data_IF_312955726176
#
_entry.id   IF_312955726176
#
_cell.length_a   1.000
_cell.length_b   1.000
_cell.length_c   1.000
_cell.angle_alpha   90.00
_cell.angle_beta   90.00
_cell.angle_gamma   90.00
#
_symmetry.space_group_name_H-M   'P 1'
#
loop_
_entity.id
_entity.type
_entity.pdbx_description
1 polymer ?
#
# COMPACT_ATOMS: atom_id res chain seq x y z
N UNK A 1 -2.20 17.41 -0.95
CA UNK A 1 -3.15 15.99 -0.65
C UNK A 1 -4.13 16.56 0.41
N UNK A 2 -4.23 17.39 1.59
CA UNK A 2 -5.53 17.47 2.18
C UNK A 2 -6.20 18.59 1.88
N UNK A 3 -5.87 19.71 1.20
CA UNK A 3 -6.17 20.48 0.18
C UNK A 3 -6.90 20.19 -0.84
N UNK A 4 -6.11 19.59 -1.28
CA UNK A 4 -6.94 18.45 -2.90
C UNK A 4 -8.38 18.01 -2.00
N UNK A 5 -8.17 16.86 -0.78
CA UNK A 5 -9.39 16.17 -0.52
C UNK A 5 -10.73 17.01 0.35
N UNK A 6 -10.61 18.49 0.12
CA UNK A 6 -11.49 19.43 0.78
C UNK A 6 -11.98 19.94 -0.66
N UNK A 7 -11.30 20.01 -1.78
CA UNK A 7 -11.74 20.71 -3.06
C UNK A 7 -12.91 19.43 -3.71
N UNK A 8 -12.01 18.11 -3.64
CA UNK A 8 -12.90 17.04 -3.86
C UNK A 8 -13.98 16.96 -3.25
N UNK A 9 -14.15 17.19 -2.31
CA UNK A 9 -15.87 17.45 -1.45
C UNK A 9 -16.65 18.28 -1.91
N UNK A 10 -15.70 19.71 -1.92
CA UNK A 10 -16.85 20.39 -2.10
C UNK A 10 -17.50 20.49 -3.37
N UNK A 11 -16.47 19.59 -4.52
CA UNK A 11 -17.46 19.05 -5.98
C UNK A 11 -18.18 18.20 -5.69
N UNK A 12 -18.58 16.91 -4.23
CA UNK A 12 -19.25 15.70 -4.63
C UNK A 12 -18.44 14.90 -4.63
N UNK A 13 -16.91 15.47 -5.42
CA UNK A 13 -15.96 13.59 -5.40
C UNK A 13 -15.15 13.93 -4.14
N UNK A 14 -14.66 12.34 -4.31
CA UNK A 14 -13.36 12.02 -3.11
C UNK A 14 -12.25 11.59 -3.48
N UNK A 15 -11.44 11.51 -2.83
CA UNK A 15 -9.52 11.27 -2.74
C UNK A 15 -9.37 9.99 -2.04
N UNK A 16 -8.74 8.92 -2.92
CA UNK A 16 -9.00 8.14 -1.93
C UNK A 16 -6.92 7.66 -2.33
N UNK A 17 -6.46 7.72 -0.93
CA UNK A 17 -4.80 7.97 -0.85
C UNK A 17 -4.79 6.34 -0.43
N UNK A 18 -3.46 6.15 -1.21
CA UNK A 18 -3.00 4.88 -0.49
C UNK A 18 -1.57 5.23 0.45
N UNK A 19 -1.26 3.83 0.98
CA UNK A 19 0.05 3.89 2.07
C UNK A 19 0.93 2.59 1.05
N UNK A 20 1.95 3.11 0.63
CA UNK A 20 2.51 1.99 -0.45
C UNK A 20 3.54 1.29 0.73
N UNK A 21 4.69 0.34 0.18
CA UNK A 21 5.95 0.43 1.20
C UNK A 21 6.50 1.07 1.91
N UNK A 22 7.19 2.51 0.54
CA UNK A 22 7.44 3.62 1.03
C UNK A 22 7.02 4.02 2.15
N UNK A 23 5.92 4.34 2.54
CA UNK A 23 4.98 5.16 3.76
C UNK A 23 5.19 4.00 4.59
N UNK A 24 5.17 2.99 5.10
CA UNK A 24 5.59 2.22 5.95
C UNK A 24 7.13 1.88 5.87
N UNK A 25 7.85 2.16 5.14
CA UNK A 25 9.48 2.00 5.64
C UNK A 25 10.17 3.60 6.02
N UNK A 26 8.82 4.67 5.91
CA UNK A 26 9.66 5.65 6.78
C UNK A 26 9.17 5.76 7.80
N UNK A 27 7.83 5.22 7.87
CA UNK A 27 7.51 4.64 9.48
C UNK A 27 8.02 3.86 10.12
N UNK A 28 8.91 3.20 9.82
CA UNK A 28 9.74 2.20 10.64
C UNK A 28 10.88 2.90 11.09
N UNK A 29 11.19 4.27 10.32
CA UNK A 29 12.54 4.93 10.60
C UNK A 29 13.67 4.61 9.63
N UNK A 30 13.18 4.10 8.43
CA UNK A 30 14.33 3.81 7.19
C UNK A 30 14.38 5.39 6.19
N UNK A 31 15.79 5.69 6.88
CA UNK A 31 16.24 6.73 5.69
C UNK A 31 17.43 6.63 5.21
N UNK A 32 17.47 6.36 4.21
CA UNK A 32 18.82 5.97 3.69
C UNK A 32 19.63 7.18 3.68
N UNK A 33 20.28 7.61 4.35
CA UNK A 33 21.38 8.18 4.13
C UNK A 33 22.63 8.10 3.26
N UNK A 34 22.69 8.68 2.21
CA UNK A 34 24.10 8.32 1.27
C UNK A 34 25.39 8.48 1.21
N UNK A 35 25.73 7.28 2.85
CA UNK A 35 27.07 7.47 2.96
C UNK A 35 27.95 6.86 1.94
N UNK A 36 28.57 8.10 1.58
CA UNK A 36 29.81 7.54 0.06
C UNK A 36 30.95 6.56 0.80
N UNK A 37 30.41 5.14 0.64
CA UNK A 37 31.26 4.61 0.68
C UNK A 37 31.34 4.32 -0.93
N UNK A 38 33.48 4.21 -1.61
CA UNK A 38 33.79 3.90 -3.08
C UNK A 38 33.85 2.30 -3.49
N UNK A 39 32.80 1.65 -2.25
CA UNK A 39 32.84 -0.04 -2.40
C UNK A 39 31.61 -0.51 -2.34
N UNK A 40 30.49 -0.11 -2.39
CA UNK A 40 29.35 -0.21 -2.41
C UNK A 40 28.14 0.53 -3.47
N UNK A 41 28.43 0.55 -4.84
CA UNK A 41 27.60 1.37 -5.57
C UNK A 41 26.49 0.29 -5.93
N UNK A 42 25.10 0.67 -5.61
CA UNK A 42 23.91 0.27 -5.52
C UNK A 42 23.93 -0.26 -4.31
N UNK A 43 23.25 0.55 -3.59
CA UNK A 43 21.55 0.18 -3.43
C UNK A 43 21.31 1.09 -2.42
N UNK A 44 20.49 2.21 -2.05
CA UNK A 44 19.27 2.58 -1.62
C UNK A 44 19.06 4.37 -2.04
N UNK A 45 18.28 4.99 -2.52
CA UNK A 45 18.55 6.23 -2.38
C UNK A 45 17.13 6.71 -2.31
N UNK A 46 16.59 6.00 -1.26
CA UNK A 46 15.21 6.36 -0.85
C UNK A 46 14.47 7.88 0.22
N UNK A 47 15.20 8.83 0.80
CA UNK A 47 15.38 9.75 1.06
C UNK A 47 16.21 10.97 0.38
N UNK A 48 15.52 11.75 -0.26
CA UNK A 48 16.48 12.62 -1.24
C UNK A 48 17.10 13.97 -0.11
N UNK A 49 18.73 14.19 0.07
CA UNK A 49 19.00 15.42 0.49
C UNK A 49 18.06 16.57 0.95
N UNK A 50 17.50 16.58 -0.27
CA UNK A 50 17.03 17.93 -0.71
C UNK A 50 15.34 17.88 0.15
N UNK A 51 14.82 16.29 0.33
CA UNK A 51 13.71 16.42 1.20
C UNK A 51 13.72 16.64 2.58
N UNK A 52 15.32 16.12 3.21
CA UNK A 52 15.69 16.40 4.48
C UNK A 52 15.57 17.34 5.26
N UNK A 53 15.90 18.33 3.51
CA UNK A 53 16.28 19.53 4.15
C UNK A 53 15.00 20.34 4.34
N UNK A 54 13.94 19.80 3.40
CA UNK A 54 12.45 21.00 3.99
C UNK A 54 12.24 20.76 5.37
N UNK A 55 12.49 19.53 6.16
CA UNK A 55 12.03 19.53 7.55
C UNK A 55 13.12 19.82 8.60
N UNK A 56 14.34 20.16 7.94
CA UNK A 56 15.93 20.83 8.48
C UNK A 56 16.51 20.18 9.72
N UNK A 57 16.04 18.88 9.63
CA UNK A 57 17.01 16.99 10.17
C UNK A 57 16.16 16.28 10.35
N UNK A 58 17.09 14.92 10.11
CA UNK A 58 16.43 13.86 9.91
C UNK A 58 15.27 13.59 11.29
N UNK A 59 15.52 14.07 12.54
CA UNK A 59 14.97 13.98 13.84
C UNK A 59 13.54 14.73 13.57
N UNK A 60 13.59 15.70 12.93
CA UNK A 60 12.65 16.51 12.58
C UNK A 60 11.27 16.04 11.69
N UNK A 61 11.85 15.62 10.82
CA UNK A 61 11.40 14.63 9.50
C UNK A 61 10.84 13.30 10.38
N UNK A 62 11.69 12.48 11.01
CA UNK A 62 10.77 11.38 11.90
C UNK A 62 9.74 12.02 12.55
N UNK A 63 9.80 13.14 12.99
CA UNK A 63 9.03 13.31 14.09
C UNK A 63 7.44 13.94 13.27
N UNK A 64 7.78 14.57 12.46
CA UNK A 64 6.72 14.77 11.01
C UNK A 64 6.04 13.46 10.67
N UNK A 65 6.37 12.46 10.24
CA UNK A 65 6.37 11.31 9.97
C UNK A 65 5.03 10.19 10.83
N UNK A 66 5.59 10.53 12.00
CA UNK A 66 5.58 9.52 13.02
C UNK A 66 4.52 10.59 13.51
N UNK A 67 4.71 11.67 14.32
CA UNK A 67 3.13 11.95 15.15
C UNK A 67 3.08 13.45 14.78
N UNK A 68 3.77 14.12 13.68
CA UNK A 68 3.04 15.32 13.26
C UNK A 68 2.31 15.15 12.16
N UNK A 69 1.96 16.58 11.75
CA UNK A 69 1.11 16.11 10.61
C UNK A 69 1.07 16.01 9.49
N UNK A 70 1.84 15.19 9.03
CA UNK A 70 2.14 13.88 7.91
C UNK A 70 1.38 12.74 8.07
N UNK A 71 2.35 12.19 9.72
CA UNK A 71 1.80 11.17 10.25
C UNK A 71 0.27 10.85 10.50
N UNK A 72 0.29 12.37 11.51
CA UNK A 72 -1.79 11.90 11.60
C UNK A 72 -2.46 12.25 10.21
N UNK A 73 -1.81 12.72 9.39
CA UNK A 73 -2.71 12.10 7.75
C UNK A 73 -2.84 11.04 6.98
N UNK A 74 -1.64 10.62 7.37
CA UNK A 74 -1.44 9.20 6.61
C UNK A 74 -2.14 7.99 7.81
N UNK A 75 -2.53 7.84 9.39
CA UNK A 75 -3.08 7.78 10.43
C UNK A 75 -4.38 7.70 9.67
N UNK A 76 -5.41 8.90 9.24
CA UNK A 76 -6.52 8.91 9.77
C UNK A 76 -7.37 9.20 8.29
N UNK A 77 -6.50 9.60 6.96
CA UNK A 77 -6.84 9.77 5.68
C UNK A 77 -6.47 9.02 4.36
N UNK A 78 -5.46 7.95 4.90
CA UNK A 78 -4.93 7.05 4.01
C UNK A 78 -5.58 5.23 4.36
N UNK A 79 -5.30 4.90 3.48
CA UNK A 79 -5.76 2.69 3.25
C UNK A 79 -4.34 2.28 2.86
N UNK A 80 -4.10 1.20 2.71
CA UNK A 80 -3.46 0.41 1.98
C UNK A 80 -4.08 -0.18 0.90
N UNK A 81 -5.29 -0.20 0.49
CA UNK A 81 -6.03 -0.77 -0.42
C UNK A 81 -7.48 -0.24 -0.32
N UNK A 82 -7.99 0.16 -1.38
CA UNK A 82 -9.15 0.77 -1.44
C UNK A 82 -9.86 -0.81 -2.64
N UNK A 83 -11.27 -0.48 -2.12
CA UNK A 83 -12.18 -1.13 -3.34
C UNK A 83 -13.13 0.07 -3.28
N UNK A 84 -13.36 0.37 -5.11
CA UNK A 84 -13.90 1.40 -5.65
C UNK A 84 -14.94 0.77 -6.69
N UNK A 85 -16.13 0.90 -6.07
CA UNK A 85 -17.27 0.28 -6.90
C UNK A 85 -17.43 1.49 -8.34
N UNK A 86 -17.81 0.45 -9.10
CA UNK A 86 -18.23 0.83 -10.17
C UNK A 86 -19.82 0.98 -10.66
N UNK A 87 -20.74 1.12 -9.83
CA UNK A 87 -22.12 0.72 -9.50
C UNK A 87 -22.54 1.30 -8.08
N UNK A 88 -23.24 1.87 -8.09
CA UNK A 88 -24.22 3.03 -6.62
C UNK A 88 -24.67 1.51 -5.55
N UNK A 89 -24.97 0.58 -6.59
CA UNK A 89 -25.96 -0.49 -5.44
C UNK A 89 -24.61 -1.43 -4.47
N UNK A 90 -23.58 -1.33 -5.00
CA UNK A 90 -22.61 -2.16 -3.61
C UNK A 90 -21.71 -0.61 -2.75
N UNK A 91 -22.51 0.19 -2.83
CA UNK A 91 -22.41 1.36 -1.74
C UNK A 91 -21.26 2.15 -2.07
N UNK A 92 -20.72 2.76 -0.56
CA UNK A 92 -19.95 3.91 -1.07
C UNK A 92 -18.11 3.38 -1.33
N UNK A 93 -16.66 3.71 -1.77
CA UNK A 93 -15.49 3.15 -1.83
C UNK A 93 -15.52 2.53 -0.23
N UNK A 94 -14.58 1.45 -0.42
CA UNK A 94 -14.00 0.81 0.49
C UNK A 94 -15.12 0.01 1.11
N UNK A 95 -16.97 -0.33 0.63
CA UNK A 95 -17.62 -1.07 1.40
C UNK A 95 -17.09 -2.52 0.99
N UNK A 96 -17.11 -3.36 2.27
CA UNK A 96 -16.93 -4.46 2.38
C UNK A 96 -17.57 -5.55 0.88
N UNK A 97 -16.46 -6.57 0.66
CA UNK A 97 -16.90 -7.85 -0.39
C UNK A 97 -16.21 -8.98 0.64
N UNK A 98 -16.94 -10.04 1.08
CA UNK A 98 -18.33 -10.31 0.65
C UNK A 98 -19.24 -9.10 1.59
N UNK A 99 -20.43 -8.80 1.13
CA UNK A 99 -21.26 -7.86 1.96
C UNK A 99 -21.90 -8.72 2.95
N UNK A 100 -22.16 -8.29 4.23
CA UNK A 100 -22.84 -8.70 5.37
C UNK A 100 -23.94 -9.15 4.74
N UNK A 101 -24.84 -8.07 3.68
CA UNK A 101 -26.07 -9.09 3.10
C UNK A 101 -25.81 -9.97 1.97
N UNK A 102 -26.02 -11.20 2.26
CA UNK A 102 -26.08 -12.41 1.17
C UNK A 102 -26.86 -11.94 0.01
N UNK A 103 -27.82 -11.30 0.06
CA UNK A 103 -28.67 -11.12 -1.45
C UNK A 103 -27.64 -10.01 -2.21
N UNK A 104 -26.71 -8.99 -1.72
CA UNK A 104 -25.86 -8.35 -2.54
C UNK A 104 -24.34 -8.82 -2.93
N UNK A 105 -24.28 -9.90 -2.43
CA UNK A 105 -22.93 -10.57 -2.32
C UNK A 105 -23.77 -11.30 -4.27
N UNK A 106 -24.57 -12.16 -4.18
CA UNK A 106 -25.15 -12.92 -5.01
C UNK A 106 -25.85 -12.02 -6.32
N UNK A 107 -25.45 -10.41 -6.18
CA UNK A 107 -25.77 -9.69 -7.50
C UNK A 107 -25.00 -9.89 -8.53
N UNK A 108 -25.39 -9.98 -9.77
CA UNK A 108 -24.84 -10.25 -11.15
C UNK A 108 -23.48 -8.52 -11.06
N UNK A 109 -24.10 -7.58 -10.46
CA UNK A 109 -23.17 -6.48 -9.95
C UNK A 109 -22.05 -6.40 -9.07
N UNK A 110 -22.04 -7.66 -8.04
CA UNK A 110 -21.29 -7.79 -6.98
C UNK A 110 -19.62 -7.48 -7.49
N UNK A 111 -19.25 -8.17 -8.39
CA UNK A 111 -17.96 -7.60 -8.70
C UNK A 111 -17.79 -6.12 -9.57
N UNK A 112 -18.38 -5.34 -9.83
CA UNK A 112 -18.56 -4.28 -10.39
C UNK A 112 -17.46 -2.94 -9.64
N UNK A 113 -16.68 -3.53 -9.00
CA UNK A 113 -15.94 -2.86 -8.11
C UNK A 113 -14.39 -2.98 -8.75
N UNK A 114 -12.93 -2.22 -8.94
CA UNK A 114 -11.92 -2.00 -8.83
C UNK A 114 -10.97 -1.82 -7.95
N UNK A 115 -10.08 -2.83 -7.33
CA UNK A 115 -9.13 -2.64 -6.38
C UNK A 115 -8.03 -1.84 -7.03
N UNK A 116 -7.86 -1.05 -5.28
CA UNK A 116 -6.18 -0.02 -6.00
C UNK A 116 -5.36 -0.29 -4.77
N UNK A 117 -3.98 -0.69 -4.95
CA UNK A 117 -3.20 -0.49 -4.07
C UNK A 117 -1.46 -0.92 -4.11
N UNK A 118 -0.48 -0.73 -3.80
CA UNK A 118 0.73 -0.29 -4.29
C UNK A 118 1.24 -1.62 -4.99
N UNK A 119 1.73 -2.65 -3.81
CA UNK A 119 2.22 -3.83 -4.38
C UNK A 119 0.95 -5.21 -5.57
N UNK A 120 0.83 -5.83 -4.65
CA UNK A 120 -0.62 -6.57 -5.54
C UNK A 120 -0.80 -7.82 -4.11
N UNK A 121 -2.06 -8.28 -4.58
CA UNK A 121 -2.94 -9.38 -3.53
C UNK A 121 -2.23 -10.78 -4.36
N UNK A 122 -1.37 -11.33 -3.31
CA UNK A 122 -1.37 -12.69 -3.71
C UNK A 122 -2.21 -13.43 -3.36
N UNK A 123 -2.27 -14.75 -3.94
CA UNK A 123 -3.23 -15.58 -3.60
C UNK A 123 -3.07 -16.61 -2.60
N UNK A 124 -2.25 -16.64 -2.12
CA UNK A 124 -2.18 -17.28 -1.19
C UNK A 124 -2.26 -16.21 0.53
N UNK A 125 -2.29 -15.11 0.46
CA UNK A 125 -2.98 -14.05 1.46
C UNK A 125 -3.76 -14.64 1.78
N UNK A 126 -4.06 -14.38 3.57
CA UNK A 126 -5.01 -14.88 3.97
C UNK A 126 -6.21 -13.93 4.14
N UNK A 127 -5.88 -12.87 4.67
CA UNK A 127 -6.97 -11.61 4.63
C UNK A 127 -7.29 -10.94 3.52
N UNK A 128 -7.60 -11.54 2.42
CA UNK A 128 -8.18 -11.41 1.28
C UNK A 128 -10.00 -10.92 1.59
N UNK A 129 -9.89 -11.58 2.56
CA UNK A 129 -11.71 -11.12 2.75
C UNK A 129 -11.94 -10.62 4.29
N UNK A 130 -12.82 -9.88 4.40
CA UNK A 130 -13.68 -8.89 3.97
C UNK A 130 -12.34 -7.57 3.38
N UNK A 131 -12.35 -7.52 2.40
CA UNK A 131 -12.26 -6.82 1.20
C UNK A 131 -12.72 -5.36 1.42
N UNK A 132 -11.89 -4.19 1.66
CA UNK A 132 -10.84 -3.90 1.81
C UNK A 132 -10.43 -4.16 3.31
N UNK A 133 -11.52 -3.89 4.69
CA UNK A 133 -11.13 -3.69 5.60
C UNK A 133 -10.53 -4.42 6.22
N UNK A 134 -10.26 -5.94 5.87
CA UNK A 134 -9.02 -6.46 6.70
C UNK A 134 -7.78 -6.30 6.68
N UNK A 135 -7.56 -6.40 4.94
CA UNK A 135 -6.49 -5.29 5.34
C UNK A 135 -5.99 -4.25 5.49
N UNK A 136 -6.78 -3.27 5.48
CA UNK A 136 -6.85 -1.95 5.69
C UNK A 136 -6.89 -1.66 7.70
N UNK A 137 -7.68 -2.93 8.37
CA UNK A 137 -7.55 -3.18 9.75
C UNK A 137 -5.93 -3.60 10.17
N UNK A 138 -5.32 -4.21 9.70
CA UNK A 138 -3.58 -4.55 9.72
C UNK A 138 -2.74 -3.39 9.67
N UNK A 139 -3.31 -2.50 8.27
CA UNK A 139 -2.30 -1.50 8.25
C UNK A 139 -2.67 -0.35 9.25
N UNK A 140 -4.00 -0.28 9.46
CA UNK A 140 -4.12 1.06 10.85
C UNK A 140 -3.58 0.14 12.66
N UNK A 141 -3.48 -0.97 12.58
CA UNK A 141 -2.92 -1.62 13.49
C UNK A 141 -1.13 -0.97 13.54
N UNK A 142 -0.61 -2.02 12.42
CA UNK A 142 0.79 -1.73 12.06
C UNK A 142 1.15 -0.39 12.25
N UNK A 143 0.28 0.58 11.39
CA UNK A 143 1.11 1.90 11.38
C UNK A 143 0.68 2.33 12.99
N UNK A 144 -0.18 2.53 13.74
CA UNK A 144 -0.19 2.98 15.16
C UNK A 144 0.50 2.66 15.89
N UNK A 145 1.01 1.28 16.10
CA UNK A 145 2.06 0.45 16.69
C UNK A 145 3.25 1.38 16.35
N UNK A 146 3.80 1.29 15.29
CA UNK A 146 4.92 2.38 14.43
C UNK A 146 5.07 3.52 14.57
N UNK A 147 3.95 4.37 14.77
CA UNK A 147 4.03 5.70 15.13
C UNK A 147 3.78 6.05 16.63
N UNK A 148 3.52 5.08 17.68
CA UNK A 148 3.30 5.08 19.28
C UNK A 148 4.82 4.41 20.00
N UNK A 149 5.69 4.44 19.37
CA UNK A 149 7.07 3.88 20.11
C UNK A 149 6.99 5.04 20.54
N UNK A 150 7.94 4.53 21.68
CA UNK A 150 8.31 5.35 22.94
C UNK A 150 9.81 4.71 23.76
N UNK A 151 10.61 4.87 23.42
CA UNK A 151 11.37 6.02 22.94
C UNK A 151 11.29 5.69 21.28
N UNK A 152 10.95 6.08 20.24
CA UNK A 152 11.23 5.78 18.72
C UNK A 152 12.44 5.89 17.97
N UNK A 153 12.79 4.24 17.65
CA UNK A 153 13.96 3.89 17.52
C UNK A 153 14.67 4.77 16.15
N UNK A 154 15.72 5.06 16.26
CA UNK A 154 16.96 6.36 16.03
C UNK A 154 16.81 5.23 14.66
N UNK A 155 16.40 6.30 13.95
CA UNK A 155 16.52 6.45 11.81
C UNK A 155 17.92 5.53 11.78
N UNK A 156 17.65 4.49 10.85
CA UNK A 156 18.39 3.89 9.78
C UNK A 156 18.76 4.60 8.28
N UNK A 157 20.41 4.60 8.24
CA UNK A 157 21.22 4.10 8.92
C UNK A 157 22.05 6.00 9.69
N UNK A 158 22.84 5.86 10.91
CA UNK A 158 23.78 4.37 10.86
C UNK A 158 23.79 3.38 11.69
N UNK A 159 22.13 3.46 12.66
CA UNK A 159 21.91 2.65 13.84
C UNK A 159 21.63 1.43 13.24
N UNK A 160 21.18 0.23 13.75
CA UNK A 160 20.53 -0.76 13.16
C UNK A 160 19.54 -0.80 12.65
N UNK A 161 19.09 -1.60 11.45
CA UNK A 161 17.69 -1.37 10.74
C UNK A 161 16.65 -1.70 12.11
N UNK A 162 15.33 -0.63 12.57
CA UNK A 162 14.76 -1.36 13.45
C UNK A 162 13.54 -2.30 13.18
N UNK A 163 13.44 -2.41 12.17
CA UNK A 163 12.27 -3.46 11.76
C UNK A 163 11.08 -3.03 12.43
N UNK A 164 9.96 -4.29 12.50
CA UNK A 164 8.52 -3.90 13.07
C UNK A 164 8.81 -4.10 14.87
N UNK A 165 7.63 -3.50 15.36
CA UNK A 165 8.00 -3.42 16.51
C UNK A 165 7.71 -5.04 17.14
N UNK A 166 8.08 -5.08 18.28
CA UNK A 166 8.67 -6.23 18.63
C UNK A 166 7.22 -6.91 19.25
N UNK A 167 6.24 -6.27 19.55
CA UNK A 167 4.60 -6.92 19.89
C UNK A 167 3.72 -6.97 18.53
N UNK A 168 4.71 -7.09 16.87
CA UNK A 168 3.76 -6.90 16.00
C UNK A 168 3.21 -8.54 15.82
N UNK A 169 1.98 -8.96 15.39
CA UNK A 169 1.12 -9.76 15.44
C UNK A 169 2.17 -10.59 13.97
N UNK A 170 1.60 -12.24 13.69
CA UNK A 170 2.01 -12.71 12.75
C UNK A 170 1.38 -12.37 11.55
N UNK A 171 0.32 -11.73 11.48
CA UNK A 171 -0.42 -10.69 10.24
C UNK A 171 -0.02 -9.74 10.15
N UNK A 172 0.50 -8.93 10.82
CA UNK A 172 1.21 -7.87 10.89
C UNK A 172 2.45 -7.66 10.03
N UNK A 173 3.08 -9.21 10.56
CA UNK A 173 4.79 -9.43 9.59
C UNK A 173 4.26 -9.97 8.57
N UNK A 174 3.19 -10.56 8.42
CA UNK A 174 2.96 -10.93 7.20
C UNK A 174 2.46 -9.86 5.68
N UNK A 175 1.69 -8.71 6.56
CA UNK A 175 0.73 -7.50 6.10
C UNK A 175 2.27 -6.64 5.44
N UNK A 176 3.75 -6.81 6.15
CA UNK A 176 4.59 -6.26 5.68
C UNK A 176 5.33 -7.04 5.01
N UNK A 177 5.29 -8.19 4.73
CA UNK A 177 5.98 -9.56 4.00
C UNK A 177 6.38 -9.00 2.84
N UNK A 178 6.99 -9.70 2.40
CA UNK A 178 7.32 -9.80 0.58
C UNK A 178 6.13 -10.66 -0.68
N UNK A 179 5.01 -11.70 0.55
CA UNK A 179 3.84 -11.69 -0.16
C UNK A 179 2.64 -10.85 0.47
N UNK A 180 2.77 -9.99 1.18
CA UNK A 180 2.00 -9.17 1.89
C UNK A 180 1.00 -7.98 0.42
N UNK A 181 0.73 -7.01 1.06
CA UNK A 181 -0.21 -6.12 -0.01
C UNK A 181 0.92 -5.33 -0.35
N UNK A 182 1.75 -4.75 0.33
CA UNK A 182 3.13 -3.77 0.17
C UNK A 182 4.26 -4.09 -0.91
N UNK A 183 4.18 -5.13 -0.45
CA UNK A 183 5.65 -6.27 -1.86
C UNK A 183 5.27 -6.46 -2.65
N UNK A 184 3.87 -7.79 -2.85
CA UNK A 184 3.96 -8.55 -3.84
C UNK A 184 4.48 -8.44 -5.29
N UNK A 185 5.14 -8.60 -5.78
CA UNK A 185 5.39 -8.68 -7.27
C UNK A 185 4.90 -9.77 -8.42
N UNK A 186 4.63 -10.99 -7.73
CA UNK A 186 4.22 -12.02 -8.54
C UNK A 186 3.17 -11.84 -10.24
N UNK A 187 2.49 -10.79 -9.65
CA UNK A 187 1.62 -10.32 -10.98
C UNK A 187 2.61 -9.73 -12.23
N UNK A 188 3.37 -9.59 -11.42
CA UNK A 188 4.53 -8.94 -12.89
C UNK A 188 5.43 -10.24 -13.40
N UNK A 189 6.33 -10.32 -12.21
CA UNK A 189 7.41 -11.13 -12.22
C UNK A 189 6.98 -13.08 -12.54
N UNK A 190 5.78 -13.47 -12.02
CA UNK A 190 5.47 -15.08 -12.37
C UNK A 190 4.99 -15.08 -14.16
N UNK A 191 5.03 -16.30 -14.91
CA UNK A 191 4.99 -16.75 -16.21
C UNK A 191 2.86 -16.56 -16.07
N UNK A 192 3.17 -15.75 -16.90
CA UNK A 192 1.51 -15.32 -17.36
C UNK A 192 0.71 -16.99 -17.29
N UNK A 193 0.74 -18.03 -17.76
CA UNK A 193 -0.28 -19.05 -17.55
C UNK A 193 -0.73 -18.99 -15.95
N UNK A 194 0.61 -19.22 -15.16
CA UNK A 194 0.11 -19.49 -13.37
C UNK A 194 -0.73 -17.82 -13.50
N UNK A 195 -0.27 -16.80 -13.66
CA UNK A 195 -0.87 -15.83 -13.75
C UNK A 195 -2.61 -15.38 -14.00
N UNK A 196 -2.43 -15.81 -14.69
CA UNK A 196 -4.13 -16.19 -15.38
C UNK A 196 -4.71 -17.69 -14.78
N UNK A 197 -4.30 -18.44 -14.24
CA UNK A 197 -4.90 -19.11 -13.16
C UNK A 197 -5.35 -18.79 -12.09
N UNK A 198 -4.68 -17.81 -11.16
CA UNK A 198 -4.76 -17.67 -9.73
C UNK A 198 -5.14 -15.87 -10.02
N UNK A 199 -5.80 -15.38 -10.96
CA UNK A 199 -6.18 -13.92 -10.78
C UNK A 199 -7.52 -14.20 -10.74
N UNK A 200 -8.40 -14.96 -10.97
CA UNK A 200 -10.05 -15.11 -10.85
C UNK A 200 -10.27 -15.51 -9.47
N UNK A 201 -9.63 -15.99 -9.14
CA UNK A 201 -9.68 -16.37 -7.24
C UNK A 201 -9.78 -15.20 -6.61
N UNK A 202 -8.63 -13.95 -7.03
CA UNK A 202 -8.39 -13.16 -6.09
C UNK A 202 -9.76 -12.53 -6.48
N UNK A 203 -9.95 -11.91 -7.73
CA UNK A 203 -10.54 -10.87 -8.04
C UNK A 203 -12.18 -11.62 -7.66
N UNK A 204 -12.30 -12.49 -7.58
CA UNK A 204 -13.54 -13.18 -7.47
C UNK A 204 -13.85 -13.08 -5.25
N UNK A 205 -12.77 -13.67 -5.07
CA UNK A 205 -12.45 -13.39 -2.98
C UNK A 205 -12.64 -11.65 -2.94
N UNK A 206 -12.29 -10.66 -3.60
CA UNK A 206 -12.58 -9.48 -3.27
C UNK A 206 -13.37 -8.79 -3.77
N UNK A 207 -14.24 -9.37 -4.92
CA UNK A 207 -15.67 -8.99 -5.61
C UNK A 207 -15.17 -7.63 -6.59
N UNK A 208 -14.35 -7.67 -6.99
CA UNK A 208 -13.86 -6.88 -7.79
C UNK A 208 -13.04 -7.39 -9.37
N UNK A 209 -13.47 -6.53 -10.29
CA UNK A 209 -13.21 -7.00 -11.78
C UNK A 209 -11.84 -6.65 -12.44
N UNK A 210 -11.22 -5.75 -11.77
CA UNK A 210 -9.82 -5.56 -11.58
C UNK A 210 -9.03 -5.12 -10.54
N UNK A 211 -7.76 -5.32 -10.60
CA UNK A 211 -6.79 -4.32 -10.02
C UNK A 211 -5.47 -3.87 -10.53
N UNK A 212 -5.75 -2.55 -9.65
CA UNK A 212 -4.66 -1.66 -10.18
C UNK A 212 -3.31 -1.77 -8.96
N UNK A 213 -2.86 -1.80 -9.78
CA UNK A 213 -1.10 -2.08 -8.99
C UNK A 213 0.14 -1.30 -9.22
N UNK A 214 1.07 -0.81 -8.51
CA UNK A 214 2.44 -0.46 -8.95
C UNK A 214 3.64 -1.41 -8.44
N UNK A 215 4.28 -0.67 -7.81
CA UNK A 215 5.50 -1.08 -6.92
C UNK A 215 6.57 -2.12 -7.60
N UNK A 216 6.41 -2.62 -9.05
CA UNK A 216 7.27 -3.40 -9.87
C UNK A 216 7.52 -2.88 -11.33
N UNK A 217 8.48 -2.05 -10.87
CA UNK A 217 8.57 -0.68 -12.81
C UNK A 217 8.94 -1.94 -13.93
N UNK A 218 7.88 -1.75 -14.94
CA UNK A 218 8.07 -2.25 -15.79
C UNK A 218 9.23 -1.86 -17.08
N UNK A 219 10.34 -2.15 -17.49
CA UNK A 219 11.34 -1.25 -18.28
C UNK A 219 11.35 -1.64 -19.64
N UNK A 220 10.13 -2.55 -20.14
CA UNK A 220 10.14 -2.98 -21.64
C UNK A 220 8.91 -1.86 -22.20
N UNK A 221 9.74 -1.21 -22.86
CA UNK A 221 8.45 -0.19 -24.03
C UNK A 221 7.75 -1.68 -24.73
N UNK A 222 6.93 -2.35 -23.99
CA UNK A 222 5.78 -2.96 -24.65
C UNK A 222 5.21 -3.18 -23.99
N UNK A 223 3.74 -3.32 -24.46
CA UNK A 223 2.33 -3.51 -23.75
C UNK A 223 2.63 -5.27 -23.29
N UNK A 224 3.10 -5.60 -22.01
CA UNK A 224 3.27 -6.85 -21.94
C UNK A 224 1.79 -7.23 -21.29
N UNK A 225 1.13 -8.38 -22.69
CA UNK A 225 -0.41 -8.28 -22.42
C UNK A 225 -0.53 -9.27 -21.04
N UNK A 226 -1.09 -8.89 -20.01
CA UNK A 226 -1.64 -9.19 -18.81
C UNK A 226 -2.80 -9.76 -19.03
N UNK A 227 -3.69 -10.65 -18.66
CA UNK A 227 -4.74 -11.57 -18.64
C UNK A 227 -6.11 -10.23 -18.02
N UNK A 228 -7.31 -10.18 -18.30
CA UNK A 228 -7.82 -9.54 -18.18
C UNK A 228 -8.31 -9.42 -16.83
N UNK A 229 -7.97 -8.62 -16.21
CA UNK A 229 -7.68 -7.73 -14.87
C UNK A 229 -6.91 -7.31 -14.00
N UNK A 230 -5.53 -7.60 -14.87
CA UNK A 230 -4.65 -6.64 -13.75
C UNK A 230 -3.83 -5.52 -14.91
N UNK A 231 -4.47 -4.68 -14.21
CA UNK A 231 -3.55 -3.18 -14.80
C UNK A 231 -2.23 -2.95 -14.08
N UNK A 232 -1.06 -3.19 -14.87
CA UNK A 232 0.39 -2.76 -14.12
C UNK A 232 0.98 -1.28 -14.21
N UNK A 233 0.95 -0.39 -13.24
CA UNK A 233 0.97 1.02 -13.44
C UNK A 233 2.78 1.02 -13.28
N UNK A 234 3.35 1.63 -14.16
CA UNK A 234 4.97 1.23 -14.27
C UNK A 234 5.10 2.45 -13.29
N UNK A 235 5.94 1.83 -11.95
CA UNK A 235 6.43 3.05 -11.42
C UNK A 235 7.71 4.01 -11.35
N UNK A 236 7.50 5.29 -12.61
CA UNK A 236 8.83 6.07 -12.84
C UNK A 236 9.72 6.52 -11.65
N UNK A 237 10.92 5.86 -11.56
CA UNK A 237 11.75 6.53 -10.69
C UNK A 237 11.97 8.34 -10.68
N UNK A 238 11.38 8.86 -9.99
CA UNK A 238 11.76 9.70 -9.63
C UNK A 238 12.82 11.13 -9.62
#
# INVERSE_FOLDING_TARGET
MEKLRNQARNVGGDVLSHLGNHEFMNAIGLVIEATYSKLTVEICRYVYQSEIATFGSVEARQEMISTGLIGRAWAQNYTTTSRLPLHPSLGPPNTDYPSKDATAAQSPLSHAAISFLHGGLAPTYPQLTPFPSAINSLSSSLLHKLQSQSPYPPPYPPNPYPGLPGDSTAEEIRFYGTDGPLWYRGWALEDEDVVCAAVDDVLERTGTRRMVMGHTPDFEVGSNVRPRGLNLEAETTG
#
